data_IF_204993637625
#
_entry.id   IF_204993637625
#
_cell.length_a   1.000
_cell.length_b   1.000
_cell.length_c   1.000
_cell.angle_alpha   90.00
_cell.angle_beta   90.00
_cell.angle_gamma   90.00
#
_symmetry.space_group_name_H-M   'P 1'
#
loop_
_entity.id
_entity.type
_entity.pdbx_description
1 polymer ?
#
# COMPACT_ATOMS: atom_id res chain seq x y z
N UNK A 1 -22.26 -4.91 3.81
CA UNK A 1 -22.63 -3.50 3.66
C UNK A 1 -21.06 -3.16 4.85
N UNK A 2 -20.33 -2.02 4.57
CA UNK A 2 -19.06 -1.16 4.87
C UNK A 2 -18.99 -0.14 4.84
N UNK A 3 -18.37 0.20 6.10
CA UNK A 3 -17.48 1.81 6.01
C UNK A 3 -17.82 2.14 7.19
N UNK A 4 -17.02 2.55 7.92
CA UNK A 4 -17.26 3.45 8.99
C UNK A 4 -16.18 4.88 8.80
N UNK A 5 -16.59 6.23 8.94
CA UNK A 5 -15.51 7.13 9.02
C UNK A 5 -15.32 7.66 10.51
N UNK A 6 -13.61 7.46 11.09
CA UNK A 6 -13.20 8.00 12.07
C UNK A 6 -12.29 8.98 11.99
N UNK A 7 -12.20 10.39 11.87
CA UNK A 7 -11.66 10.98 11.41
C UNK A 7 -11.29 11.17 10.19
N UNK A 8 -9.90 11.19 10.06
CA UNK A 8 -9.11 11.28 8.78
C UNK A 8 -8.60 9.82 8.12
N UNK A 9 -9.15 8.24 8.93
CA UNK A 9 -9.45 7.39 8.56
C UNK A 9 -10.70 6.75 8.43
N UNK A 10 -10.67 5.92 7.52
CA UNK A 10 -11.47 5.18 7.24
C UNK A 10 -11.85 3.91 7.66
N UNK A 11 -12.61 3.38 8.31
CA UNK A 11 -12.97 2.29 8.99
C UNK A 11 -13.66 1.32 8.14
N UNK A 12 -12.79 -0.18 7.62
CA UNK A 12 -13.80 -0.86 6.57
C UNK A 12 -13.84 -2.34 6.98
N UNK A 13 -15.16 -2.42 6.71
CA UNK A 13 -15.28 -3.77 7.34
C UNK A 13 -15.97 -5.05 6.45
N UNK A 14 -14.95 -6.05 6.26
CA UNK A 14 -15.03 -7.53 5.26
C UNK A 14 -15.67 -8.40 6.40
N UNK A 15 -16.86 -8.82 5.42
CA UNK A 15 -17.20 -10.51 6.15
C UNK A 15 -16.88 -12.11 5.43
N UNK A 16 -15.74 -12.31 6.28
CA UNK A 16 -15.34 -13.54 6.08
C UNK A 16 -16.50 -14.25 6.46
N UNK A 17 -16.76 -15.69 6.29
CA UNK A 17 -17.12 -16.82 6.81
C UNK A 17 -17.88 -16.75 7.53
N UNK A 18 -17.09 -16.75 9.02
CA UNK A 18 -16.65 -16.30 10.05
C UNK A 18 -16.49 -15.05 11.18
N UNK A 19 -16.83 -13.63 10.57
CA UNK A 19 -16.44 -12.95 11.79
C UNK A 19 -15.99 -11.92 10.29
N UNK A 20 -16.19 -10.36 10.87
CA UNK A 20 -15.54 -8.89 10.13
C UNK A 20 -14.16 -9.15 10.55
N UNK A 21 -13.72 -8.56 9.41
CA UNK A 21 -12.05 -8.02 9.60
C UNK A 21 -12.56 -6.49 9.46
N UNK A 22 -12.07 -5.80 10.65
CA UNK A 22 -11.99 -4.36 10.28
C UNK A 22 -10.64 -3.66 9.48
N UNK A 23 -10.76 -3.33 8.47
CA UNK A 23 -9.44 -2.73 7.95
C UNK A 23 -9.17 -1.13 8.15
N UNK A 24 -8.21 -0.70 8.53
CA UNK A 24 -7.89 0.93 8.57
C UNK A 24 -7.91 1.38 7.43
N UNK A 25 -7.83 2.14 6.71
CA UNK A 25 -7.68 2.80 5.44
C UNK A 25 -6.85 4.02 6.00
N UNK A 26 -5.63 4.12 5.35
CA UNK A 26 -4.47 5.46 5.24
C UNK A 26 -4.81 6.14 3.85
N UNK A 27 -5.00 7.19 3.40
CA UNK A 27 -4.88 7.76 2.33
C UNK A 27 -3.44 8.76 2.71
N UNK A 28 -2.39 8.29 1.71
CA UNK A 28 -1.39 9.49 2.18
C UNK A 28 -1.67 10.85 1.80
N UNK A 29 -2.28 11.19 0.27
CA UNK A 29 -3.03 12.38 0.20
C UNK A 29 -3.28 13.27 0.98
N UNK A 30 -4.01 12.67 1.85
CA UNK A 30 -4.69 14.03 2.84
C UNK A 30 -3.34 14.38 3.69
N UNK A 31 -2.32 13.77 3.74
CA UNK A 31 -1.14 14.11 4.97
C UNK A 31 0.53 15.01 4.03
N UNK A 32 -0.30 15.76 3.03
CA UNK A 32 0.93 16.41 2.18
C UNK A 32 1.40 17.15 3.80
N UNK A 33 1.12 18.07 4.63
CA UNK A 33 1.36 18.35 6.03
C UNK A 33 2.21 17.51 6.39
N UNK A 34 2.49 16.48 6.93
CA UNK A 34 3.28 15.72 7.29
C UNK A 34 4.66 15.39 6.89
N UNK A 35 5.47 16.29 6.98
CA UNK A 35 7.12 16.00 5.84
C UNK A 35 7.64 14.75 6.23
N UNK A 36 8.31 14.40 5.29
CA UNK A 36 9.12 13.21 5.02
C UNK A 36 10.00 12.99 4.37
N UNK A 37 11.42 13.73 4.51
CA UNK A 37 12.27 14.30 4.18
C UNK A 37 13.25 13.08 3.89
N UNK A 38 13.91 12.73 2.94
CA UNK A 38 14.62 11.78 2.18
C UNK A 38 16.30 12.01 3.13
N UNK A 39 16.57 11.17 3.94
CA UNK A 39 17.73 11.41 4.60
C UNK A 39 18.52 11.08 4.45
N UNK A 40 19.16 10.36 2.95
CA UNK A 40 20.00 9.76 1.98
C UNK A 40 20.48 10.35 0.96
N UNK A 41 19.52 11.03 0.50
CA UNK A 41 19.70 11.48 -0.73
C UNK A 41 18.96 12.56 -1.35
N UNK A 42 19.18 13.70 -0.66
CA UNK A 42 18.44 14.90 -0.53
C UNK A 42 18.31 15.97 -1.59
N UNK A 43 19.53 15.95 -2.73
CA UNK A 43 19.77 16.69 -3.82
C UNK A 43 18.93 16.77 -5.10
N UNK A 44 18.22 15.48 -5.38
CA UNK A 44 17.19 15.39 -6.13
C UNK A 44 16.26 15.63 -6.17
N UNK A 45 15.25 15.77 -4.92
CA UNK A 45 13.63 15.79 -4.16
C UNK A 45 13.45 17.30 -3.63
N UNK A 46 12.30 17.82 -5.28
CA UNK A 46 11.49 19.29 -4.23
C UNK A 46 11.27 19.51 -3.46
N UNK A 47 11.35 20.20 -2.60
CA UNK A 47 10.70 20.49 -1.30
C UNK A 47 8.95 20.51 -1.06
N UNK A 48 8.55 20.45 -2.25
CA UNK A 48 7.22 20.02 -2.49
C UNK A 48 6.37 18.41 -2.37
N UNK A 49 7.63 18.13 -2.65
CA UNK A 49 7.28 16.50 -3.03
C UNK A 49 8.29 15.61 -1.32
N UNK A 50 8.67 16.49 -0.43
CA UNK A 50 9.58 15.93 0.70
C UNK A 50 7.97 15.77 1.87
N UNK A 51 7.01 15.09 1.78
CA UNK A 51 6.20 14.77 2.61
C UNK A 51 5.11 13.53 2.05
N UNK A 52 4.38 13.18 3.04
CA UNK A 52 3.89 11.81 2.92
C UNK A 52 2.24 11.70 2.02
N UNK A 53 1.91 12.96 1.66
CA UNK A 53 1.44 12.91 0.11
C UNK A 53 1.93 12.18 -1.20
N UNK A 54 3.35 12.63 -1.20
CA UNK A 54 4.29 12.29 -2.28
C UNK A 54 4.78 11.17 -2.13
N UNK A 55 5.29 10.71 -1.00
CA UNK A 55 6.11 9.39 -0.79
C UNK A 55 6.24 8.48 0.62
N UNK A 56 4.76 9.13 0.79
CA UNK A 56 4.04 8.02 2.42
C UNK A 56 3.84 6.59 1.89
N UNK A 57 3.92 6.06 0.82
CA UNK A 57 2.70 4.91 0.06
C UNK A 57 3.13 3.08 1.23
N UNK A 58 4.50 3.17 1.09
CA UNK A 58 5.43 2.57 2.12
C UNK A 58 4.65 2.04 3.09
N UNK A 59 5.10 3.25 4.09
CA UNK A 59 4.50 3.75 5.49
C UNK A 59 3.33 3.38 5.74
N UNK A 60 2.08 4.28 4.99
CA UNK A 60 0.88 3.90 4.81
C UNK A 60 0.42 2.28 4.55
N UNK A 61 0.96 1.82 3.84
CA UNK A 61 0.63 0.15 3.74
C UNK A 61 1.29 -0.98 4.79
N UNK A 62 2.33 -0.63 5.86
CA UNK A 62 2.97 -0.99 6.57
C UNK A 62 1.95 -0.99 8.00
N UNK A 63 0.93 0.45 7.75
CA UNK A 63 0.19 0.79 9.00
C UNK A 63 -0.74 -0.04 8.97
N UNK A 64 -1.25 0.21 7.61
CA UNK A 64 -2.79 -0.61 7.57
C UNK A 64 -2.36 -2.01 7.90
N UNK A 65 -0.97 -2.96 7.91
CA UNK A 65 -0.70 -3.93 7.87
C UNK A 65 -0.90 -4.41 9.47
N UNK A 66 0.08 -3.92 9.52
CA UNK A 66 0.49 -4.03 11.12
C UNK A 66 -1.23 -4.24 11.94
N UNK A 67 -2.08 -3.09 11.66
CA UNK A 67 -3.24 -2.92 12.19
C UNK A 67 -4.23 -4.02 11.70
N UNK A 68 -4.33 -4.62 10.50
CA UNK A 68 -4.67 -5.65 10.09
C UNK A 68 -4.40 -6.99 10.80
N UNK A 69 -3.14 -7.21 11.24
CA UNK A 69 -2.61 -8.65 11.40
C UNK A 69 -2.37 -8.68 12.92
N UNK A 70 -2.67 -7.25 13.87
CA UNK A 70 -2.00 -7.45 15.10
C UNK A 70 -3.07 -7.13 16.04
N UNK A 71 -3.12 -7.17 17.20
CA UNK A 71 -3.90 -6.34 18.15
C UNK A 71 -3.43 -5.14 18.48
N UNK A 72 -2.36 -4.54 17.87
CA UNK A 72 -1.45 -2.83 17.87
C UNK A 72 -1.93 -2.55 17.06
N UNK A 73 -1.51 -0.86 17.08
CA UNK A 73 -1.99 0.27 15.85
C UNK A 73 -0.79 0.72 16.13
N UNK A 74 -0.28 0.73 14.77
CA UNK A 74 1.23 1.77 14.53
C UNK A 74 0.58 2.70 13.95
N UNK A 75 1.15 3.91 14.75
CA UNK A 75 0.74 5.12 14.06
C UNK A 75 2.24 5.78 12.70
N UNK A 76 1.49 6.43 11.73
CA UNK A 76 2.14 6.81 10.06
C UNK A 76 3.43 7.22 11.07
N UNK A 77 3.67 8.35 11.90
CA UNK A 77 4.62 9.04 12.40
C UNK A 77 5.64 8.17 13.07
N UNK A 78 5.46 7.01 13.76
CA UNK A 78 6.13 6.69 14.35
C UNK A 78 7.06 5.45 13.27
N UNK A 79 6.32 5.26 12.16
CA UNK A 79 6.74 4.24 10.80
C UNK A 79 7.73 5.29 10.24
N UNK A 80 7.66 6.52 9.93
CA UNK A 80 7.97 7.64 9.14
C UNK A 80 9.48 8.01 9.70
N UNK A 81 8.99 7.90 11.30
CA UNK A 81 10.56 8.19 12.31
C UNK A 81 11.82 6.34 11.91
N UNK A 82 10.96 5.62 12.16
CA UNK A 82 11.76 4.48 12.19
C UNK A 82 12.36 4.30 10.62
N UNK A 83 11.44 4.36 9.94
CA UNK A 83 12.17 4.69 8.20
C UNK A 83 12.79 6.03 7.98
N UNK A 84 13.51 6.65 9.04
CA UNK A 84 14.44 7.52 8.60
C UNK A 84 15.35 6.64 9.65
N UNK A 85 15.02 5.99 10.69
CA UNK A 85 16.53 6.00 11.62
C UNK A 85 16.83 4.70 10.64
N UNK A 86 16.30 3.87 10.41
CA UNK A 86 17.05 2.45 9.48
C UNK A 86 17.44 2.92 8.29
N UNK A 87 17.64 3.84 7.37
CA UNK A 87 18.07 4.44 6.41
C UNK A 87 16.98 3.95 5.35
N UNK A 88 15.56 3.80 5.50
CA UNK A 88 14.62 3.19 4.40
C UNK A 88 14.28 4.40 3.21
N UNK A 89 13.96 5.86 3.71
CA UNK A 89 13.79 6.60 3.37
C UNK A 89 14.47 6.95 2.38
N UNK A 90 14.64 7.00 1.00
CA UNK A 90 15.48 6.99 -0.13
C UNK A 90 14.73 8.05 -0.83
N UNK A 91 15.55 8.52 -2.34
CA UNK A 91 15.37 9.52 -3.23
C UNK A 91 13.74 9.75 -3.86
N UNK A 92 13.90 8.43 -4.01
CA UNK A 92 12.27 7.95 -4.78
C UNK A 92 10.92 7.18 -3.69
N UNK A 93 11.23 7.73 -2.16
CA UNK A 93 10.42 6.64 -1.74
C UNK A 93 10.92 5.85 -0.33
N UNK A 94 10.17 5.33 -0.04
CA UNK A 94 10.72 4.27 1.03
C UNK A 94 11.63 3.05 0.47
N UNK A 95 12.65 2.40 0.84
CA UNK A 95 13.00 1.13 0.68
C UNK A 95 11.91 -0.04 1.62
N UNK A 96 11.37 -0.92 1.15
CA UNK A 96 10.60 -1.97 1.77
C UNK A 96 11.67 -3.19 2.29
N UNK A 97 12.79 -3.46 1.38
CA UNK A 97 13.54 -4.35 1.88
C UNK A 97 14.20 -3.68 3.33
N UNK A 98 14.51 -2.96 2.96
CA UNK A 98 15.31 -2.54 4.27
C UNK A 98 13.90 -2.00 5.79
N UNK A 99 12.61 -1.54 5.44
CA UNK A 99 11.66 -1.16 6.25
C UNK A 99 10.97 -2.69 6.78
N UNK A 100 10.81 -3.29 5.61
CA UNK A 100 10.18 -4.14 6.40
C UNK A 100 10.57 -5.51 6.76
N UNK A 101 11.67 -5.60 7.05
CA UNK A 101 12.42 -6.86 8.24
C UNK A 101 11.79 -6.04 9.63
N UNK A 102 12.14 -4.79 9.32
CA UNK A 102 12.20 -4.39 10.92
C UNK A 102 10.89 -4.11 11.20
N UNK A 103 10.14 -3.56 10.71
CA UNK A 103 8.26 -3.63 11.16
C UNK A 103 8.41 -5.29 11.88
N UNK A 104 8.43 -5.85 10.80
CA UNK A 104 8.14 -7.09 10.92
C UNK A 104 8.34 -7.87 12.56
N UNK A 105 10.01 -7.74 12.63
CA UNK A 105 10.44 -8.06 14.04
C UNK A 105 9.52 -7.64 15.52
N UNK A 106 9.29 -5.99 14.76
CA UNK A 106 8.79 -5.37 16.18
C UNK A 106 7.37 -5.59 16.34
N UNK A 107 6.84 -6.06 15.46
CA UNK A 107 5.51 -6.86 15.60
C UNK A 107 4.97 -7.87 15.72
N UNK A 108 6.37 -9.01 15.83
CA UNK A 108 6.43 -10.22 15.92
C UNK A 108 5.10 -10.70 14.03
N UNK A 109 5.47 -10.65 13.81
CA UNK A 109 5.19 -11.12 12.28
C UNK A 109 6.45 -11.41 11.42
N UNK A 110 6.10 -12.33 10.51
CA UNK A 110 7.03 -13.17 9.46
C UNK A 110 7.14 -12.12 8.03
N UNK A 111 7.88 -12.28 7.74
CA UNK A 111 8.90 -11.06 6.58
C UNK A 111 8.82 -12.72 5.72
N UNK A 112 8.36 -12.20 4.35
CA UNK A 112 8.97 -12.94 3.13
C UNK A 112 8.77 -11.87 2.11
N UNK A 113 9.68 -12.07 0.60
CA UNK A 113 9.29 -11.56 -0.69
C UNK A 113 8.99 -12.99 -1.36
N UNK A 114 8.71 -12.36 -2.61
CA UNK A 114 7.64 -13.20 -3.87
C UNK A 114 7.69 -12.34 -4.70
N UNK A 115 7.81 -13.09 -5.73
CA UNK A 115 7.22 -12.75 -7.67
C UNK A 115 6.54 -13.72 -8.20
N UNK A 116 6.43 -14.28 -7.13
CA UNK A 116 5.58 -15.48 -8.03
C UNK A 116 3.74 -15.28 -6.58
N UNK A 117 3.11 -15.27 -8.40
CA UNK A 117 1.39 -15.12 -8.00
C UNK A 117 1.22 -16.58 -7.19
N UNK A 118 1.42 -17.66 -7.39
CA UNK A 118 0.99 -18.72 -6.90
C UNK A 118 1.42 -18.55 -5.16
N UNK A 119 2.93 -18.39 -4.80
CA UNK A 119 2.77 -17.90 -3.36
C UNK A 119 2.12 -16.69 -3.24
N UNK A 120 1.82 -15.44 -3.66
CA UNK A 120 1.04 -15.26 -3.17
C UNK A 120 -0.27 -14.81 -2.72
N UNK A 121 -0.85 -15.88 -3.33
CA UNK A 121 -2.41 -16.65 -3.41
C UNK A 121 -2.13 -17.40 -2.07
N UNK A 122 -1.54 -18.15 -1.93
CA UNK A 122 -1.36 -19.56 -1.32
C UNK A 122 -1.15 -18.34 0.27
N UNK A 123 -0.46 -17.35 0.51
CA UNK A 123 -0.05 -16.63 1.67
C UNK A 123 -1.20 -15.44 1.94
N UNK A 124 -1.71 -15.12 0.84
CA UNK A 124 -3.01 -14.53 1.37
C UNK A 124 -4.74 -15.39 1.86
N UNK A 125 -4.30 -16.35 0.74
CA UNK A 125 -5.23 -17.49 1.80
C UNK A 125 -5.21 -18.01 2.67
N UNK A 126 -4.12 -17.78 3.64
CA UNK A 126 -3.73 -18.26 4.96
C UNK A 126 -3.93 -16.92 6.06
N UNK A 127 -4.75 -15.80 5.29
CA UNK A 127 -4.69 -14.74 6.19
C UNK A 127 -3.63 -14.07 6.17
N UNK A 128 -2.75 -14.15 5.34
CA UNK A 128 -1.28 -12.88 5.46
C UNK A 128 -1.93 -11.74 4.79
N UNK A 129 -1.33 -10.75 4.60
CA UNK A 129 -1.79 -9.31 3.53
C UNK A 129 -0.43 -9.16 2.99
N UNK A 130 -0.31 -8.79 1.98
CA UNK A 130 0.86 -8.32 1.59
C UNK A 130 0.84 -6.81 0.48
N UNK A 131 1.99 -6.59 0.29
CA UNK A 131 2.41 -5.02 -0.35
C UNK A 131 2.92 -5.09 -1.65
N UNK A 132 2.23 -4.82 -2.63
CA UNK A 132 3.09 -5.15 -4.26
C UNK A 132 3.53 -3.84 -3.94
N UNK A 133 4.84 -3.85 -5.20
CA UNK A 133 5.38 -2.82 -5.80
C UNK A 133 5.16 -2.34 -7.44
N UNK A 134 4.19 -1.67 -7.60
CA UNK A 134 3.92 -1.03 -8.88
C UNK A 134 5.18 -0.31 -9.23
N UNK A 135 5.38 -0.75 -11.03
CA UNK A 135 6.71 -0.55 -11.65
C UNK A 135 6.19 0.87 -11.81
N UNK A 136 4.77 1.58 -12.03
CA UNK A 136 4.74 2.45 -13.40
C UNK A 136 4.89 2.60 -14.40
N UNK A 137 4.76 3.34 -15.27
CA UNK A 137 5.03 3.52 -17.13
C UNK A 137 6.11 2.99 -17.37
N UNK A 138 6.02 2.17 -18.66
CA UNK A 138 7.22 1.68 -19.64
C UNK A 138 6.30 1.80 -21.08
N UNK A 139 7.57 1.79 -21.55
CA UNK A 139 7.36 1.58 -23.12
C UNK A 139 6.46 1.12 -23.43
N UNK A 140 5.52 1.31 -23.82
CA UNK A 140 4.05 0.86 -24.32
C UNK A 140 3.02 0.25 -23.32
N UNK A 141 3.35 0.91 -22.08
CA UNK A 141 2.53 0.14 -20.90
C UNK A 141 2.32 1.36 -20.36
N UNK A 142 0.76 1.62 -19.84
CA UNK A 142 0.72 2.48 -18.86
C UNK A 142 0.13 2.23 -17.69
N UNK A 143 0.84 2.47 -16.64
CA UNK A 143 1.02 1.75 -15.15
C UNK A 143 -0.22 2.38 -14.64
N UNK A 144 -1.18 0.87 -13.81
CA UNK A 144 -2.61 1.18 -13.45
C UNK A 144 -2.57 1.87 -11.94
N UNK A 145 -1.37 1.82 -11.22
CA UNK A 145 -1.50 2.41 -9.92
C UNK A 145 -0.62 3.24 -9.73
N UNK A 146 -0.13 3.64 -10.87
CA UNK A 146 1.12 4.44 -10.75
C UNK A 146 1.39 5.30 -11.82
N UNK A 147 2.04 6.23 -12.11
CA UNK A 147 2.50 6.75 -13.70
C UNK A 147 4.35 6.38 -13.52
N UNK A 148 4.55 6.88 -11.80
CA UNK A 148 6.01 6.39 -11.41
C UNK A 148 6.21 4.79 -10.59
N UNK A 149 6.89 5.28 -9.46
CA UNK A 149 6.71 4.11 -8.71
C UNK A 149 5.75 3.86 -7.64
N UNK A 150 4.93 2.96 -7.01
CA UNK A 150 4.62 3.02 -5.79
C UNK A 150 3.37 1.85 -5.13
N UNK A 151 3.90 1.73 -4.01
CA UNK A 151 2.78 0.89 -3.15
C UNK A 151 1.54 0.82 -2.64
N UNK A 152 1.12 -0.75 -2.46
CA UNK A 152 -0.37 -0.67 -2.53
C UNK A 152 -0.22 -1.97 -1.71
N UNK A 153 -1.40 -2.03 -0.93
CA UNK A 153 -2.18 -3.08 0.34
C UNK A 153 -2.80 -4.19 -0.88
N UNK A 154 -2.37 -5.34 -0.85
CA UNK A 154 -3.01 -6.56 -1.05
C UNK A 154 -3.93 -7.67 -0.50
N UNK A 155 -5.23 -7.00 -0.02
CA UNK A 155 -5.45 -7.79 0.93
C UNK A 155 -6.13 -8.93 0.87
N UNK A 156 -6.40 -9.16 -0.51
CA UNK A 156 -6.74 -11.10 -0.60
C UNK A 156 -7.15 -10.93 -2.39
N UNK A 157 -7.01 -12.33 -2.77
CA UNK A 157 -6.97 -12.77 -3.75
C UNK A 157 -7.68 -14.00 -3.92
N UNK A 158 -8.91 -14.31 -5.21
CA UNK A 158 -9.47 -15.45 -5.52
C UNK A 158 -8.47 -16.07 -6.94
N UNK A 159 -9.41 -16.93 -7.41
CA UNK A 159 -8.45 -17.46 -8.56
C UNK A 159 -8.32 -16.20 -10.04
N UNK A 160 -9.39 -15.61 -9.97
CA UNK A 160 -9.75 -14.01 -10.68
C UNK A 160 -9.41 -13.04 -10.55
N UNK A 161 -9.59 -12.62 -9.30
CA UNK A 161 -9.28 -11.10 -9.32
C UNK A 161 -8.26 -10.95 -7.92
N UNK A 162 -7.77 -9.53 -7.55
CA UNK A 162 -7.04 -9.39 -6.31
C UNK A 162 -8.29 -8.20 -5.49
N UNK A 163 -8.33 -7.96 -4.10
CA UNK A 163 -8.79 -7.04 -3.43
C UNK A 163 -7.78 -5.88 -3.23
N UNK A 164 -7.76 -4.95 -2.65
CA UNK A 164 -6.30 -3.61 -2.82
C UNK A 164 -7.36 -2.73 -2.26
N UNK A 165 -6.31 -2.20 -1.12
CA UNK A 165 -6.22 -0.94 -0.35
C UNK A 165 -5.33 0.20 -1.46
N UNK A 166 -5.20 0.89 -2.13
CA UNK A 166 -4.38 1.95 -2.88
C UNK A 166 -4.22 2.99 -1.66
N UNK A 167 -3.03 3.14 -0.92
CA UNK A 167 -2.69 4.40 -0.03
C UNK A 167 -2.98 5.62 -0.94
N UNK A 168 -2.94 5.79 -2.48
CA UNK A 168 -3.24 6.70 -3.05
C UNK A 168 -4.44 7.33 -3.97
N UNK A 169 -5.43 6.44 -3.64
CA UNK A 169 -6.88 6.74 -4.36
C UNK A 169 -7.27 7.90 -4.10
N UNK A 170 -7.54 8.00 -5.58
CA UNK A 170 -8.77 9.65 -5.34
C UNK A 170 -9.41 8.78 -6.37
N UNK A 171 -10.58 9.82 -6.55
CA UNK A 171 -11.98 9.75 -7.64
C UNK A 171 -11.87 10.03 -8.87
N UNK A 172 -11.37 8.91 -9.63
CA UNK A 172 -11.00 9.14 -11.28
C UNK A 172 -9.87 8.58 -11.10
N UNK A 173 -9.37 8.02 -10.32
CA UNK A 173 -7.66 8.01 -10.60
C UNK A 173 -7.86 6.33 -11.68
N UNK A 174 -8.98 5.47 -11.69
CA UNK A 174 -8.88 4.29 -12.50
C UNK A 174 -10.01 4.36 -13.76
N UNK A 175 -10.08 5.99 -14.24
CA UNK A 175 -11.39 5.20 -15.23
C UNK A 175 -10.05 6.54 -16.38
N UNK A 176 -8.90 6.87 -15.80
CA UNK A 176 -7.75 7.55 -16.68
C UNK A 176 -7.23 6.82 -17.87
N UNK A 177 -7.15 7.66 -18.82
CA UNK A 177 -6.66 6.70 -20.45
C UNK A 177 -5.56 5.94 -19.62
N UNK A 178 -5.65 4.70 -20.25
CA UNK A 178 -4.81 3.39 -20.07
C UNK A 178 -4.99 2.73 -19.07
N UNK A 179 -5.65 3.60 -17.85
CA UNK A 179 -6.16 2.50 -16.95
C UNK A 179 -7.68 2.21 -16.63
N UNK A 180 -8.50 2.43 -17.72
CA UNK A 180 -9.32 2.38 -17.73
C UNK A 180 -10.04 0.94 -18.50
N UNK A 181 -10.72 0.12 -17.66
CA UNK A 181 -11.30 -1.33 -17.33
C UNK A 181 -10.01 -1.85 -17.09
N UNK A 182 -8.98 -1.65 -16.56
CA UNK A 182 -7.98 -2.85 -15.98
C UNK A 182 -8.24 -2.69 -14.28
N UNK A 183 -8.43 -2.02 -13.63
CA UNK A 183 -9.05 -1.68 -12.51
C UNK A 183 -10.33 -0.75 -11.95
N UNK A 184 -11.19 -1.22 -10.87
CA UNK A 184 -12.38 -0.37 -10.18
C UNK A 184 -12.25 -0.27 -9.01
N UNK A 185 -12.89 0.91 -8.56
CA UNK A 185 -12.73 1.36 -6.88
C UNK A 185 -14.31 1.10 -6.44
N UNK A 186 -14.32 0.11 -5.23
CA UNK A 186 -16.08 -0.40 -5.09
C UNK A 186 -15.24 -0.04 -3.81
N UNK A 187 -16.51 1.01 -2.95
CA UNK A 187 -16.52 1.09 -1.90
C UNK A 187 -15.26 1.16 -0.52
N UNK A 188 -14.63 2.11 -1.26
CA UNK A 188 -12.77 2.06 -0.41
C UNK A 188 -11.76 0.85 -1.48
N UNK A 189 -12.04 -0.09 -1.61
CA UNK A 189 -11.36 -0.90 -2.27
C UNK A 189 -11.12 -0.98 -3.88
N UNK A 190 -10.11 -1.67 -4.49
CA UNK A 190 -9.74 -1.40 -5.73
C UNK A 190 -9.84 -2.94 -5.78
N UNK A 191 -10.05 -3.34 -7.08
CA UNK A 191 -10.38 -4.49 -7.81
C UNK A 191 -9.96 -4.56 -8.95
N UNK A 192 -8.62 -5.59 -9.44
CA UNK A 192 -8.52 -6.03 -10.31
C UNK A 192 -8.25 -7.62 -10.72
N UNK A 193 -7.87 -7.72 -12.18
CA UNK A 193 -7.83 -9.23 -12.27
C UNK A 193 -6.48 -9.90 -11.82
N UNK A 194 -5.71 -10.70 -11.65
CA UNK A 194 -4.60 -10.80 -11.35
C UNK A 194 -3.61 -11.04 -12.18
N UNK A 195 -4.04 -10.78 -13.94
CA UNK A 195 -3.07 -10.77 -14.71
C UNK A 195 -2.76 -9.33 -14.77
N UNK A 196 -3.61 -8.13 -14.59
CA UNK A 196 -3.88 -6.71 -14.37
C UNK A 196 -1.98 -6.95 -12.95
N UNK A 197 -2.40 -7.37 -11.79
CA UNK A 197 -1.80 -6.99 -10.81
C UNK A 197 -0.19 -7.79 -11.20
N UNK A 198 0.45 -8.78 -11.53
CA UNK A 198 1.10 -9.34 -12.01
C UNK A 198 2.10 -8.49 -13.51
N UNK A 199 1.34 -8.00 -14.42
CA UNK A 199 1.66 -6.84 -15.18
C UNK A 199 1.84 -5.40 -15.02
N UNK A 200 1.58 -4.88 -13.50
CA UNK A 200 1.74 -3.82 -13.24
C UNK A 200 2.66 -3.91 -11.78
N UNK A 201 3.03 -4.73 -11.36
CA UNK A 201 4.33 -4.93 -10.26
C UNK A 201 4.50 -6.80 -10.45
#
# INVERSE_FOLDING_TARGET
>A
GYGGTIGKSKAWYMRQSEGAVVMKYINQLEHRDIPYEHNLDHGGVPEEKRNVAAAGCGPSCLCMMVDALTLSTYELTDCLKLSNEVGANREIGTSLKILGPVVAERFNLNYGETSDLNELKAHLAKGGLAIANSGGDREGYTGVFTHGGHYILVVSADDNEACILDPSYKEGKYEEPGRDGKARAVDGFVYCSLKVLAEDC
#
